data_IF_611192474173
#
_entry.id   IF_611192474173
#
_cell.length_a   1.000
_cell.length_b   1.000
_cell.length_c   1.000
_cell.angle_alpha   90.00
_cell.angle_beta   90.00
_cell.angle_gamma   90.00
#
_symmetry.space_group_name_H-M   'P 1'
#
loop_
_entity.id
_entity.type
_entity.pdbx_description
1 polymer ?
#
# COMPACT_ATOMS: atom_id res chain seq x y z
N UNK A 1 24.62 -2.63 21.61
CA UNK A 1 22.97 -2.98 22.12
C UNK A 1 23.22 -4.64 22.00
N UNK A 2 21.70 -5.01 22.81
CA UNK A 2 21.56 -6.45 22.57
C UNK A 2 20.88 -6.53 21.40
N UNK A 3 20.89 -7.42 20.50
CA UNK A 3 20.20 -8.13 18.87
C UNK A 3 18.96 -8.11 19.69
N UNK A 4 17.92 -7.36 18.79
CA UNK A 4 16.79 -7.71 19.01
C UNK A 4 15.74 -8.67 18.76
N UNK A 5 14.96 -8.99 19.49
CA UNK A 5 14.39 -10.62 19.56
C UNK A 5 13.39 -10.00 18.98
N UNK A 6 13.34 -10.32 17.30
CA UNK A 6 11.95 -9.84 17.17
C UNK A 6 11.09 -10.90 17.29
N UNK A 7 10.93 -12.05 16.75
CA UNK A 7 10.21 -13.13 17.57
C UNK A 7 9.29 -13.14 18.70
N UNK A 8 9.75 -13.05 19.61
CA UNK A 8 9.70 -12.34 20.62
C UNK A 8 8.82 -10.98 20.82
N UNK A 9 8.86 -10.45 20.32
CA UNK A 9 8.52 -8.53 19.85
C UNK A 9 7.37 -9.05 19.43
N UNK A 10 7.24 -9.77 18.36
CA UNK A 10 5.96 -9.81 17.27
C UNK A 10 4.61 -10.47 18.07
N UNK A 11 5.70 -11.90 18.76
CA UNK A 11 4.31 -12.33 19.75
C UNK A 11 3.66 -11.56 20.68
N UNK A 12 4.26 -10.97 21.50
CA UNK A 12 4.10 -10.10 22.43
C UNK A 12 3.02 -8.82 22.15
N UNK A 13 3.20 -8.07 21.03
CA UNK A 13 2.73 -6.87 20.12
C UNK A 13 1.42 -7.80 19.22
N UNK A 14 1.46 -8.78 19.11
CA UNK A 14 -0.27 -9.80 18.42
C UNK A 14 -1.06 -9.88 19.86
N UNK A 15 -0.23 -10.42 20.94
CA UNK A 15 -1.13 -10.88 21.72
C UNK A 15 -2.07 -9.50 22.50
N UNK A 16 -0.78 -8.53 22.30
CA UNK A 16 -1.09 -6.76 22.90
C UNK A 16 -2.61 -6.75 22.14
N UNK A 17 -2.29 -6.64 20.86
CA UNK A 17 -3.27 -5.96 19.84
C UNK A 17 -4.36 -6.68 19.87
N UNK A 18 -4.61 -8.17 19.66
CA UNK A 18 -5.75 -9.14 20.04
C UNK A 18 -6.68 -8.91 21.56
N UNK A 19 -5.83 -8.31 22.51
CA UNK A 19 -6.66 -8.32 23.99
C UNK A 19 -7.85 -7.36 23.36
N UNK A 20 -7.34 -6.23 22.79
CA UNK A 20 -8.70 -4.91 22.49
C UNK A 20 -10.14 -5.21 22.35
N UNK A 21 -11.00 -4.99 22.70
CA UNK A 21 -11.89 -5.10 22.20
C UNK A 21 -12.43 -4.25 20.58
N UNK A 22 -12.30 -3.85 20.16
CA UNK A 22 -12.50 -3.68 18.74
C UNK A 22 -11.79 -4.03 17.68
N UNK A 23 -12.96 -4.30 17.10
CA UNK A 23 -12.22 -5.59 15.78
C UNK A 23 -12.73 -4.57 14.53
N UNK A 24 -13.29 -3.94 14.33
CA UNK A 24 -13.71 -3.27 12.75
C UNK A 24 -14.65 -4.25 11.94
N UNK A 25 -15.15 -3.71 10.68
CA UNK A 25 -15.65 -4.34 9.78
C UNK A 25 -15.00 -5.02 8.64
N UNK A 26 -15.42 -6.10 7.97
CA UNK A 26 -15.06 -6.61 6.65
C UNK A 26 -15.48 -5.70 5.45
N UNK A 27 -14.74 -5.34 4.75
CA UNK A 27 -14.88 -4.47 3.35
C UNK A 27 -15.90 -5.52 2.27
N UNK A 28 -17.34 -4.81 2.21
CA UNK A 28 -18.32 -5.42 1.96
C UNK A 28 -18.68 -4.72 0.51
N UNK A 29 -18.36 -3.31 0.03
CA UNK A 29 -18.69 -3.31 -0.97
C UNK A 29 -17.92 -3.54 -2.07
N UNK A 30 -16.64 -4.76 -1.90
CA UNK A 30 -16.13 -5.42 -3.26
C UNK A 30 -16.75 -6.86 -2.30
N UNK A 31 -17.42 -7.78 -3.16
CA UNK A 31 -18.30 -8.83 -2.27
C UNK A 31 -17.24 -9.66 -2.32
N UNK A 32 -16.11 -9.99 -3.41
CA UNK A 32 -14.86 -11.02 -3.09
C UNK A 32 -14.00 -10.39 -1.84
N UNK A 33 -13.82 -9.71 -1.22
CA UNK A 33 -13.23 -9.14 -0.08
C UNK A 33 -14.35 -9.59 1.27
N UNK A 34 -15.70 -9.42 1.39
CA UNK A 34 -16.37 -10.04 2.37
C UNK A 34 -16.25 -11.19 2.34
N UNK A 35 -15.44 -11.68 1.81
CA UNK A 35 -15.22 -13.85 1.95
C UNK A 35 -13.87 -13.63 3.15
N UNK A 36 -13.26 -12.91 3.39
CA UNK A 36 -12.23 -13.00 4.32
C UNK A 36 -12.77 -13.31 5.81
N UNK A 37 -12.18 -14.09 6.66
CA UNK A 37 -12.18 -14.42 8.04
C UNK A 37 -11.78 -13.07 8.70
N UNK A 38 -12.93 -12.69 9.27
CA UNK A 38 -12.89 -11.40 10.14
C UNK A 38 -11.82 -11.55 11.83
N UNK A 39 -11.52 -13.21 11.67
CA UNK A 39 -10.54 -13.09 12.89
C UNK A 39 -9.12 -13.26 12.37
N UNK A 40 -8.37 -13.30 11.21
CA UNK A 40 -7.19 -13.38 10.54
C UNK A 40 -6.81 -12.45 10.92
N UNK A 41 -5.24 -12.80 11.69
CA UNK A 41 -4.23 -11.79 12.33
C UNK A 41 -3.10 -12.17 11.71
N UNK A 42 -2.23 -11.49 10.98
CA UNK A 42 -0.88 -11.97 10.23
C UNK A 42 0.15 -10.48 10.64
N UNK A 43 1.41 -11.03 10.82
CA UNK A 43 2.21 -9.28 11.10
C UNK A 43 3.63 -10.10 10.46
N UNK A 44 4.32 -9.36 10.16
CA UNK A 44 5.94 -9.75 9.72
C UNK A 44 6.98 -8.31 9.86
N UNK A 45 7.88 -8.60 10.10
CA UNK A 45 9.10 -7.85 9.97
C UNK A 45 10.19 -8.27 9.00
N UNK A 46 10.68 -7.49 8.13
CA UNK A 46 11.71 -8.06 7.18
C UNK A 46 12.92 -6.49 7.49
N UNK A 47 13.74 -7.37 7.97
CA UNK A 47 15.37 -6.61 8.69
C UNK A 47 16.00 -5.80 7.32
N UNK A 48 16.32 -5.01 7.18
CA UNK A 48 17.77 -4.28 5.89
C UNK A 48 18.47 -5.47 5.20
N UNK A 49 18.58 -6.38 6.13
CA UNK A 49 19.88 -7.31 5.94
C UNK A 49 18.97 -8.62 5.25
N UNK A 50 17.76 -8.53 4.98
CA UNK A 50 16.79 -9.56 4.41
C UNK A 50 16.43 -10.72 5.12
N UNK A 51 16.02 -10.97 6.62
CA UNK A 51 15.81 -11.62 7.94
C UNK A 51 14.08 -11.34 7.69
N UNK A 52 13.64 -12.19 7.74
CA UNK A 52 12.16 -12.02 8.37
C UNK A 52 11.80 -13.14 9.38
N UNK A 53 10.88 -12.05 10.54
CA UNK A 53 10.00 -13.08 11.28
C UNK A 53 8.59 -12.48 11.14
N UNK A 54 8.29 -13.58 11.68
CA UNK A 54 6.30 -13.22 11.42
C UNK A 54 5.77 -14.57 12.66
N UNK A 55 4.62 -13.62 12.97
CA UNK A 55 3.18 -14.24 13.87
C UNK A 55 2.29 -13.72 13.37
N UNK A 56 0.92 -15.25 13.62
CA UNK A 56 -0.28 -15.07 13.23
C UNK A 56 -0.32 -16.05 11.74
N UNK A 57 -1.23 -15.28 10.79
CA UNK A 57 -1.16 -15.74 9.44
C UNK A 57 -0.51 -15.02 8.79
N UNK A 58 0.64 -14.81 8.82
CA UNK A 58 1.67 -13.49 8.64
C UNK A 58 2.37 -14.29 7.00
N UNK A 59 2.22 -15.64 6.52
CA UNK A 59 2.23 -16.33 5.29
C UNK A 59 1.01 -16.81 4.28
N UNK A 60 -0.30 -16.30 5.09
CA UNK A 60 -1.33 -16.15 4.25
C UNK A 60 -1.79 -15.38 3.32
N UNK A 61 -1.55 -15.71 2.39
CA UNK A 61 -1.96 -14.40 0.90
C UNK A 61 -3.37 -13.56 1.29
N UNK A 62 -3.49 -12.03 0.98
CA UNK A 62 -4.73 -11.91 1.17
C UNK A 62 -4.70 -10.44 0.12
N UNK A 63 -6.03 -10.35 -0.41
CA UNK A 63 -5.88 -8.89 -1.77
C UNK A 63 -5.29 -7.80 -1.28
N UNK A 64 -4.34 -7.42 -1.84
CA UNK A 64 -3.17 -6.40 -1.26
C UNK A 64 -4.03 -4.87 -1.33
N UNK A 65 -4.85 -4.45 -2.31
CA UNK A 65 -5.46 -3.33 -2.32
C UNK A 65 -5.06 -2.41 -2.86
N UNK A 66 -5.22 -1.26 -1.84
CA UNK A 66 -4.12 -0.04 -2.09
C UNK A 66 -2.93 0.05 -1.71
N UNK A 67 -2.53 -1.27 -1.06
CA UNK A 67 -1.09 -1.44 -0.66
C UNK A 67 -0.26 -1.09 -2.18
N UNK A 68 -0.66 -1.92 -3.46
CA UNK A 68 -0.01 -1.98 -4.76
C UNK A 68 -0.13 -0.51 -4.95
N UNK A 69 -0.94 0.41 -4.56
CA UNK A 69 0.01 2.13 -5.21
C UNK A 69 0.65 2.16 -4.68
N UNK A 70 1.42 2.21 -3.98
CA UNK A 70 3.30 2.27 -3.24
C UNK A 70 4.17 1.66 -4.36
N UNK A 71 3.91 -0.02 -4.80
CA UNK A 71 4.91 -0.24 -5.93
C UNK A 71 4.52 0.03 -7.04
N UNK A 72 3.18 0.28 -7.56
CA UNK A 72 3.02 1.17 -8.71
C UNK A 72 3.78 2.49 -8.68
N UNK A 73 3.50 3.67 -7.71
CA UNK A 73 4.44 4.92 -7.79
C UNK A 73 5.53 4.46 -7.56
N UNK A 74 6.63 3.75 -7.30
CA UNK A 74 7.98 3.50 -7.14
C UNK A 74 8.20 2.77 -8.50
N UNK A 75 7.58 2.24 -9.51
CA UNK A 75 8.05 1.45 -10.66
C UNK A 75 7.80 2.49 -11.77
N UNK A 76 6.65 3.47 -11.65
CA UNK A 76 6.70 4.56 -12.52
C UNK A 76 7.44 5.93 -12.31
N UNK A 77 8.36 6.18 -11.17
CA UNK A 77 9.39 6.92 -10.62
C UNK A 77 10.75 6.13 -11.33
N UNK A 78 11.02 5.04 -11.23
CA UNK A 78 11.97 4.36 -11.71
C UNK A 78 12.26 4.16 -13.08
N UNK A 79 10.99 4.06 -13.67
CA UNK A 79 11.12 4.18 -15.16
C UNK A 79 11.60 6.01 -15.92
N UNK A 80 11.93 6.87 -15.08
CA UNK A 80 12.36 8.18 -15.16
C UNK A 80 10.54 9.08 -15.80
N UNK A 81 9.89 8.62 -15.18
CA UNK A 81 8.83 9.96 -15.47
C UNK A 81 8.81 11.03 -14.89
N UNK A 82 10.04 12.28 -15.44
CA UNK A 82 9.84 13.11 -15.12
C UNK A 82 9.04 14.01 -14.63
N UNK A 83 7.92 13.77 -15.36
CA UNK A 83 6.24 14.43 -15.69
C UNK A 83 5.78 13.65 -14.85
N UNK A 84 5.11 12.98 -13.95
CA UNK A 84 4.53 12.16 -12.99
C UNK A 84 3.98 13.80 -12.02
N UNK A 85 5.06 13.90 -11.36
CA UNK A 85 4.46 14.98 -10.73
C UNK A 85 3.70 16.55 -10.95
N UNK A 86 3.78 16.78 -12.29
CA UNK A 86 3.24 17.68 -12.79
C UNK A 86 1.29 16.98 -13.21
N UNK A 87 1.28 15.60 -13.13
CA UNK A 87 -0.18 15.12 -13.32
C UNK A 87 -0.86 14.61 -11.96
N UNK A 88 0.14 14.48 -10.86
CA UNK A 88 -0.70 14.31 -9.93
C UNK A 88 0.33 15.33 -8.76
N UNK A 89 -0.20 15.46 -7.35
CA UNK A 89 0.35 16.53 -6.49
C UNK A 89 0.92 15.50 -5.58
N UNK A 90 1.17 16.10 -4.11
CA UNK A 90 1.75 15.63 -3.23
C UNK A 90 0.96 16.08 -1.79
N UNK A 91 -0.26 16.34 -1.68
CA UNK A 91 -0.71 17.16 -0.35
C UNK A 91 -1.53 15.91 -0.27
N UNK A 92 -1.68 15.75 1.13
CA UNK A 92 -3.21 15.42 1.87
C UNK A 92 -4.12 15.63 1.33
N UNK A 93 -5.21 15.02 1.21
CA UNK A 93 -6.51 14.74 0.84
C UNK A 93 -7.34 16.02 1.30
N UNK A 94 -7.55 15.94 2.63
CA UNK A 94 -8.94 16.30 3.55
C UNK A 94 -10.30 15.98 3.12
N UNK A 95 -10.37 15.19 2.01
CA UNK A 95 -11.76 14.55 1.78
C UNK A 95 -11.46 12.96 1.10
N UNK A 96 -12.68 12.17 1.50
CA UNK A 96 -12.80 10.74 0.93
C UNK A 96 -11.71 10.71 -0.31
N UNK A 97 -10.87 9.37 0.09
CA UNK A 97 -10.01 9.42 -1.06
C UNK A 97 -10.98 8.96 -2.34
N UNK A 98 -11.71 9.13 -2.56
CA UNK A 98 -12.87 8.48 -3.68
C UNK A 98 -13.74 9.45 -4.13
N UNK A 99 -13.21 10.93 -3.59
CA UNK A 99 -14.01 12.28 -3.78
C UNK A 99 -13.69 12.98 -5.39
N UNK A 100 -14.93 13.28 -5.84
CA UNK A 100 -15.31 13.71 -7.44
C UNK A 100 -14.95 15.55 -7.27
N UNK A 101 -15.29 16.06 -6.15
CA UNK A 101 -15.59 17.48 -5.79
C UNK A 101 -14.10 17.93 -5.97
N UNK A 102 -13.08 17.37 -5.21
CA UNK A 102 -11.80 17.83 -5.27
C UNK A 102 -11.57 17.59 -6.31
N UNK A 103 -11.10 16.75 -7.22
CA UNK A 103 -10.89 16.90 -8.32
C UNK A 103 -11.26 18.04 -9.10
N UNK A 104 -12.36 18.05 -9.07
CA UNK A 104 -12.91 19.23 -10.18
C UNK A 104 -12.64 20.66 -9.84
N UNK A 105 -12.05 20.91 -8.44
CA UNK A 105 -11.52 21.99 -7.71
C UNK A 105 -9.61 22.19 -8.16
N UNK A 106 -9.33 21.28 -8.71
CA UNK A 106 -7.68 21.40 -9.05
C UNK A 106 -7.92 20.55 -10.07
N UNK A 107 -9.04 20.85 -11.09
CA UNK A 107 -8.72 20.74 -12.69
C UNK A 107 -8.62 18.95 -13.46
N UNK A 108 -8.82 18.37 -12.92
CA UNK A 108 -8.24 16.79 -13.02
C UNK A 108 -6.81 16.81 -12.30
N UNK A 109 -6.27 17.32 -11.77
CA UNK A 109 -5.23 16.97 -10.90
C UNK A 109 -5.08 16.35 -9.48
N UNK A 110 -5.05 15.21 -9.70
CA UNK A 110 -5.16 14.56 -8.19
C UNK A 110 -4.21 14.68 -7.20
N UNK A 111 -4.90 15.28 -5.64
CA UNK A 111 -3.48 15.91 -4.79
C UNK A 111 -2.39 15.03 -4.37
N UNK A 112 -2.76 13.33 -4.42
CA UNK A 112 -1.52 12.95 -4.50
C UNK A 112 -1.92 11.22 -4.81
N UNK A 113 -0.34 10.67 -5.22
CA UNK A 113 -0.72 9.29 -5.79
C UNK A 113 -1.27 8.23 -4.82
N UNK A 114 -1.99 8.39 -4.01
CA UNK A 114 -2.42 7.45 -2.77
C UNK A 114 -3.96 7.34 -2.60
N UNK A 115 -4.36 8.64 -3.37
CA UNK A 115 -5.76 8.84 -3.38
C UNK A 115 -6.34 7.67 -4.70
N UNK A 116 -8.00 7.35 -4.88
CA UNK A 116 -8.09 6.44 -6.10
C UNK A 116 -7.72 7.43 -7.69
N UNK A 117 -7.72 8.66 -7.72
CA UNK A 117 -7.73 9.44 -8.56
C UNK A 117 -6.50 9.50 -9.13
N UNK A 118 -5.02 9.59 -7.79
CA UNK A 118 -3.91 10.14 -8.34
C UNK A 118 -3.56 8.42 -8.46
N UNK A 119 -3.72 7.44 -8.16
CA UNK A 119 -3.20 5.89 -8.32
C UNK A 119 -3.72 5.53 -9.75
N UNK A 120 -4.77 6.01 -10.26
CA UNK A 120 -5.12 5.76 -11.80
C UNK A 120 -3.94 6.65 -12.77
N UNK A 121 -3.61 7.67 -12.41
CA UNK A 121 -2.78 8.87 -12.93
C UNK A 121 -1.17 7.73 -13.20
N UNK A 122 -0.95 7.47 -11.91
CA UNK A 122 0.11 6.64 -11.57
C UNK A 122 0.25 5.29 -12.42
N UNK A 123 -1.24 4.41 -12.33
CA UNK A 123 -1.34 3.21 -13.13
C UNK A 123 -1.28 3.61 -15.08
N UNK A 124 -1.77 4.68 -15.10
CA UNK A 124 -1.68 5.28 -16.66
C UNK A 124 0.06 5.80 -17.15
N UNK A 125 0.69 5.94 -16.28
CA UNK A 125 2.17 6.38 -16.95
C UNK A 125 3.06 5.11 -16.36
N UNK A 126 2.74 4.06 -15.40
CA UNK A 126 3.27 3.05 -15.72
C UNK A 126 2.83 2.10 -16.71
N UNK A 127 1.74 2.05 -17.16
CA UNK A 127 0.74 1.35 -18.57
C UNK A 127 2.04 1.84 -19.61
N UNK A 128 1.78 3.16 -19.68
CA UNK A 128 3.01 4.04 -21.05
C UNK A 128 4.43 3.43 -20.81
N UNK A 129 4.96 3.41 -19.96
CA UNK A 129 6.60 2.85 -19.87
C UNK A 129 6.03 1.27 -19.47
N UNK A 130 5.71 0.51 -19.40
CA UNK A 130 6.13 -1.34 -19.81
C UNK A 130 4.56 -1.65 -20.53
N UNK A 131 3.84 -1.54 -21.07
CA UNK A 131 2.93 -1.63 -21.70
C UNK A 131 1.88 -2.83 -20.80
N UNK A 132 2.13 -3.23 -19.88
CA UNK A 132 1.56 -3.95 -18.69
C UNK A 132 1.87 -3.58 -17.53
N UNK A 133 1.17 -2.50 -16.97
CA UNK A 133 1.27 -1.85 -15.19
C UNK A 133 0.91 -2.87 -13.89
N UNK A 134 -0.28 -3.39 -14.47
CA UNK A 134 -0.33 -5.06 -13.58
C UNK A 134 0.77 -5.96 -13.33
N UNK A 135 1.06 -6.62 -14.37
CA UNK A 135 2.13 -7.38 -14.95
C UNK A 135 3.41 -6.91 -13.95
N UNK A 136 3.51 -5.73 -14.30
CA UNK A 136 5.30 -5.00 -13.75
C UNK A 136 4.83 -5.02 -12.74
N UNK A 137 3.96 -4.49 -11.56
CA UNK A 137 3.59 -4.69 -9.89
C UNK A 137 4.07 -6.19 -9.42
N UNK A 138 3.23 -7.28 -10.66
CA UNK A 138 3.51 -8.53 -9.96
C UNK A 138 4.47 -9.15 -10.17
N UNK A 139 5.21 -8.94 -11.14
CA UNK A 139 6.61 -9.33 -11.30
C UNK A 139 7.34 -8.83 -10.31
N UNK A 140 7.34 -7.37 -9.87
CA UNK A 140 8.33 -6.96 -9.23
C UNK A 140 8.10 -7.22 -7.43
N UNK A 141 7.09 -7.40 -7.20
CA UNK A 141 6.61 -8.63 -5.78
C UNK A 141 6.98 -9.96 -5.60
N UNK A 142 6.66 -10.62 -6.78
CA UNK A 142 7.93 -11.97 -6.97
C UNK A 142 9.29 -11.50 -6.78
N UNK A 143 9.68 -10.94 -7.70
CA UNK A 143 11.54 -11.10 -7.63
C UNK A 143 11.65 -9.99 -6.62
N UNK A 144 11.13 -9.18 -5.67
CA UNK A 144 11.37 -8.75 -4.17
C UNK A 144 10.91 -9.79 -3.02
N UNK A 145 9.88 -10.69 -3.26
CA UNK A 145 9.68 -11.56 -1.58
C UNK A 145 10.05 -12.90 -2.21
N UNK A 146 10.52 -12.77 -3.45
CA UNK A 146 11.47 -14.42 -3.88
C UNK A 146 10.23 -15.64 -4.13
N UNK A 147 8.63 -15.19 -4.13
CA UNK A 147 7.25 -16.12 -4.22
C UNK A 147 6.98 -15.93 -5.92
N UNK A 148 7.28 -16.96 -6.01
CA UNK A 148 6.70 -16.78 -7.93
C UNK A 148 5.48 -17.33 -7.45
N UNK A 149 4.35 -17.27 -6.43
CA UNK A 149 3.28 -17.65 -6.31
C UNK A 149 2.45 -16.70 -5.98
N UNK A 150 2.94 -15.34 -6.22
CA UNK A 150 2.24 -13.80 -5.87
C UNK A 150 1.70 -13.92 -7.38
N UNK A 151 0.10 -14.04 -6.91
CA UNK A 151 -0.05 -13.33 -8.58
C UNK A 151 -2.03 -12.31 -8.36
N UNK A 152 -2.37 -12.03 -9.50
CA UNK A 152 -3.21 -11.34 -9.44
C UNK A 152 -4.63 -12.77 -9.07
N UNK A 153 -5.50 -12.12 -7.99
CA UNK A 153 -6.69 -13.00 -7.90
C UNK A 153 -7.82 -12.13 -8.80
N UNK A 154 -8.13 -12.89 -9.74
CA UNK A 154 -8.63 -12.88 -11.09
C UNK A 154 -10.49 -12.92 -10.53
N UNK A 155 -10.72 -13.40 -9.59
CA UNK A 155 -12.14 -13.37 -9.26
C UNK A 155 -12.55 -11.64 -8.30
N UNK A 156 -11.41 -11.10 -7.77
CA UNK A 156 -11.41 -10.07 -6.74
C UNK A 156 -11.17 -9.15 -7.90
N UNK A 157 -10.37 -9.20 -9.05
CA UNK A 157 -9.87 -8.03 -10.07
C UNK A 157 -11.63 -8.12 -10.50
N UNK A 158 -12.16 -9.41 -10.86
CA UNK A 158 -13.50 -9.01 -12.22
C UNK A 158 -14.69 -8.81 -11.03
N UNK A 159 -14.51 -8.77 -9.84
CA UNK A 159 -15.44 -8.03 -8.82
C UNK A 159 -15.28 -6.82 -8.49
N UNK A 160 -13.81 -6.08 -8.65
CA UNK A 160 -13.69 -4.66 -8.54
C UNK A 160 -14.27 -3.83 -9.72
N UNK A 161 -14.00 -5.02 -11.02
CA UNK A 161 -14.14 -3.74 -12.14
C UNK A 161 -15.86 -3.95 -12.25
N UNK A 162 -16.58 -4.89 -12.07
CA UNK A 162 -18.30 -5.26 -11.81
C UNK A 162 -18.79 -3.70 -10.61
N UNK A 163 -18.04 -3.70 -9.62
CA UNK A 163 -18.78 -2.51 -8.85
C UNK A 163 -17.89 -1.17 -9.00
N UNK A 164 -16.54 -1.16 -9.88
CA UNK A 164 -15.95 -0.20 -9.51
C UNK A 164 -16.06 1.51 -10.57
N UNK A 165 -17.91 1.12 -10.67
CA UNK A 165 -18.57 2.79 -11.45
C UNK A 165 -17.67 3.71 -10.68
N UNK A 166 -17.31 4.11 -9.42
CA UNK A 166 -16.93 5.63 -9.01
C UNK A 166 -15.59 5.93 -9.58
N UNK A 167 -14.42 4.65 -9.78
CA UNK A 167 -13.36 4.72 -9.86
C UNK A 167 -13.38 5.05 -12.07
N UNK A 168 -14.65 4.62 -12.16
CA UNK A 168 -14.66 4.63 -14.00
C UNK A 168 -15.05 6.28 -13.95
N UNK A 169 -15.43 6.77 -13.15
CA UNK A 169 -16.35 7.83 -13.05
C UNK A 169 -14.98 9.11 -12.66
N UNK A 170 -14.06 8.65 -12.20
CA UNK A 170 -12.42 9.47 -11.37
C UNK A 170 -11.66 9.58 -12.70
N UNK A 171 -11.55 8.35 -13.53
CA UNK A 171 -10.84 7.82 -14.51
C UNK A 171 -10.99 8.52 -15.95
N UNK A 172 -12.76 8.64 -16.32
CA UNK A 172 -13.13 9.58 -17.09
C UNK A 172 -13.23 11.12 -16.78
N UNK A 173 -13.46 11.67 -15.98
CA UNK A 173 -13.47 13.01 -15.28
C UNK A 173 -11.67 13.33 -15.55
N UNK A 174 -10.60 12.76 -15.06
CA UNK A 174 -9.33 12.86 -15.32
C UNK A 174 -9.12 12.99 -17.21
N UNK A 175 -9.79 12.06 -17.50
CA UNK A 175 -9.59 12.04 -18.91
C UNK A 175 -10.33 13.34 -19.75
N UNK A 176 -11.38 13.66 -19.25
CA UNK A 176 -11.60 15.39 -19.74
C UNK A 176 -10.55 16.28 -19.65
N UNK A 177 -9.70 16.06 -18.84
CA UNK A 177 -8.79 17.50 -18.32
C UNK A 177 -7.40 17.32 -19.52
N UNK A 178 -7.08 15.93 -19.71
CA UNK A 178 -6.57 14.74 -20.58
C UNK A 178 -5.08 14.95 -19.87
N UNK A 179 -5.31 14.85 -18.44
CA UNK A 179 -4.36 14.06 -17.33
C UNK A 179 -4.08 12.47 -17.70
N UNK A 180 -4.53 11.71 -18.59
CA UNK A 180 -4.25 10.39 -18.90
C UNK A 180 -4.39 10.34 -20.32
N UNK A 181 -3.04 9.31 -20.67
CA UNK A 181 -2.43 8.89 -21.95
C UNK A 181 -2.72 7.75 -22.62
N UNK A 182 -3.45 6.86 -22.11
CA UNK A 182 -4.17 5.29 -22.27
C UNK A 182 -5.47 5.75 -22.58
N UNK A 183 -5.94 5.06 -23.07
CA UNK A 183 -7.23 4.74 -22.74
C UNK A 183 -8.06 4.31 -21.62
N UNK A 184 -8.82 5.25 -21.53
CA UNK A 184 -9.60 4.60 -19.55
C UNK A 184 -9.78 3.55 -19.49
N UNK A 185 -10.58 2.61 -20.20
CA UNK A 185 -10.74 1.09 -19.76
C UNK A 185 -9.43 0.64 -19.87
N UNK A 186 -8.34 0.45 -20.40
CA UNK A 186 -6.89 -0.12 -20.47
C UNK A 186 -6.43 0.34 -19.10
N UNK A 187 -6.65 1.97 -18.82
CA UNK A 187 -5.91 2.20 -17.01
C UNK A 187 -6.68 1.69 -15.87
N UNK A 188 -8.25 1.53 -16.06
CA UNK A 188 -8.94 0.65 -15.09
C UNK A 188 -8.62 -0.67 -14.92
N UNK A 189 -8.54 -1.65 -16.72
CA UNK A 189 -8.43 -3.06 -16.29
C UNK A 189 -7.16 -2.90 -15.37
N UNK A 190 -5.45 -2.32 -15.42
CA UNK A 190 -4.72 -2.60 -14.81
C UNK A 190 -4.79 -2.15 -13.60
N UNK A 191 -5.22 -0.88 -13.17
CA UNK A 191 -5.54 -0.89 -11.92
C UNK A 191 -6.96 -1.66 -11.02
N UNK A 192 -7.26 -2.51 -11.06
CA UNK A 192 -8.11 -3.07 -10.81
C UNK A 192 -7.45 -4.98 -10.39
N UNK A 193 -6.93 -4.79 -11.59
CA UNK A 193 -5.87 -6.00 -11.59
C UNK A 193 -4.63 -6.20 -10.17
N UNK A 194 -4.18 -4.72 -10.07
CA UNK A 194 -2.58 -4.54 -9.60
C UNK A 194 -3.34 -4.52 -8.08
N UNK A 195 -4.91 -3.85 -7.68
CA UNK A 195 -5.40 -3.78 -6.80
C UNK A 195 -5.57 -5.69 -5.75
N UNK A 196 -5.91 -6.38 -7.33
CA UNK A 196 -6.30 -7.79 -6.79
C UNK A 196 -5.26 -8.75 -6.69
N UNK A 197 -4.17 -8.27 -6.60
CA UNK A 197 -2.95 -8.94 -6.31
C UNK A 197 -2.99 -9.80 -4.79
N UNK A 198 -2.23 -10.89 -4.95
CA UNK A 198 -2.98 -11.85 -3.24
C UNK A 198 -1.20 -11.92 -3.33
N UNK A 199 -1.24 -10.97 -1.96
CA UNK A 199 0.21 -11.61 -1.81
C UNK A 199 0.26 -11.34 0.22
N UNK A 200 1.26 -12.18 0.88
CA UNK A 200 1.06 -12.26 2.71
C UNK A 200 1.85 -10.78 3.14
N UNK A 201 1.70 -11.52 4.28
CA UNK A 201 2.48 -10.17 4.87
C UNK A 201 4.30 -10.11 5.11
N UNK A 202 4.45 -11.79 4.81
CA UNK A 202 5.97 -11.62 4.42
C UNK A 202 6.30 -10.95 3.21
N UNK A 203 5.17 -11.51 2.46
CA UNK A 203 5.76 -11.13 0.75
C UNK A 203 5.61 -9.57 0.68
N UNK A 204 4.84 -8.90 1.10
CA UNK A 204 5.12 -7.12 1.24
C UNK A 204 6.12 -6.72 2.02
N UNK A 205 6.10 -7.57 3.63
CA UNK A 205 7.79 -6.88 3.96
C UNK A 205 8.60 -6.41 3.52
N UNK A 206 9.35 -7.79 2.70
CA UNK A 206 10.25 -8.20 1.81
C UNK A 206 10.23 -6.80 0.91
N UNK A 207 9.31 -7.58 0.34
CA UNK A 207 9.06 -5.95 -1.34
C UNK A 207 8.94 -5.10 -0.83
N UNK A 208 9.03 -3.79 0.33
CA UNK A 208 9.11 -2.84 0.75
C UNK A 208 10.62 -2.72 1.22
N UNK A 209 11.28 -3.11 1.53
CA UNK A 209 12.38 -2.92 1.78
C UNK A 209 13.63 -2.47 0.75
N UNK A 210 13.19 -2.09 -0.34
CA UNK A 210 13.89 -0.70 -1.25
C UNK A 210 13.58 0.31 -0.48
N UNK A 211 12.98 0.47 0.08
CA UNK A 211 12.10 1.95 0.70
C UNK A 211 13.08 2.02 1.71
N UNK A 212 13.27 1.00 2.84
CA UNK A 212 13.76 1.35 4.42
C UNK A 212 15.09 1.27 3.73
N UNK A 213 16.00 0.47 2.46
CA UNK A 213 17.63 0.69 2.17
C UNK A 213 17.71 1.83 1.27
N UNK A 214 17.11 2.88 1.06
CA UNK A 214 17.36 4.01 0.49
C UNK A 214 17.12 4.10 -1.21
N UNK A 215 16.46 2.97 -1.58
CA UNK A 215 16.00 2.49 -3.20
C UNK A 215 16.73 1.32 -3.39
N UNK A 216 17.56 0.49 -2.53
CA UNK A 216 18.58 -0.35 -3.10
C UNK A 216 17.51 -1.11 -2.33
N UNK A 217 17.46 -2.39 -4.20
CA UNK A 217 16.71 -3.72 -3.84
C UNK A 217 17.92 -4.70 -2.96
N UNK A 218 17.31 -5.53 -2.31
CA UNK A 218 17.76 -7.20 -2.48
C UNK A 218 19.13 -7.34 -2.83
N UNK A 219 18.93 -7.46 -4.11
CA UNK A 219 19.92 -7.98 -5.24
C UNK A 219 21.04 -6.85 -5.23
N UNK A 220 21.37 -5.82 -4.87
CA UNK A 220 22.18 -4.57 -4.65
C UNK A 220 21.96 -3.53 -5.49
N UNK A 221 20.93 -3.99 -6.76
CA UNK A 221 20.41 -3.42 -7.79
C UNK A 221 19.58 -2.30 -7.32
N UNK A 222 19.93 -0.38 -7.84
CA UNK A 222 19.20 0.90 -7.42
C UNK A 222 18.19 0.91 -8.11
N UNK A 223 16.89 0.50 -7.87
CA UNK A 223 15.21 1.09 -8.02
C UNK A 223 14.94 2.39 -8.43
N UNK A 224 15.54 3.54 -7.14
CA UNK A 224 15.29 4.56 -6.71
C UNK A 224 16.77 5.17 -6.52
N UNK A 225 16.59 6.45 -6.65
CA UNK A 225 17.62 7.39 -6.00
C UNK A 225 17.26 7.59 -4.64
N UNK A 226 18.09 7.75 -3.56
CA UNK A 226 17.97 8.35 -2.41
C UNK A 226 16.93 9.46 -2.13
N UNK A 227 16.95 10.53 -2.73
CA UNK A 227 16.01 11.40 -2.85
C UNK A 227 14.57 11.04 -3.45
N UNK A 228 14.36 10.01 -3.91
CA UNK A 228 13.24 9.51 -4.29
C UNK A 228 12.51 8.57 -3.71
N UNK A 229 13.62 7.79 -3.02
CA UNK A 229 12.79 7.11 -1.55
C UNK A 229 12.44 7.71 -0.45
N UNK A 230 13.01 8.43 -0.38
CA UNK A 230 12.97 10.14 0.55
C UNK A 230 11.42 10.19 0.51
N UNK A 231 10.96 10.80 -1.04
CA UNK A 231 9.93 11.49 -1.06
C UNK A 231 8.33 10.89 -1.10
N UNK A 232 8.89 9.25 -1.40
CA UNK A 232 8.07 8.15 -1.05
C UNK A 232 7.68 8.22 -0.11
N UNK A 233 9.03 8.23 1.19
CA UNK A 233 8.03 7.79 2.65
C UNK A 233 7.80 8.86 3.17
N UNK A 234 8.38 10.07 2.50
CA UNK A 234 7.38 11.57 2.74
C UNK A 234 6.22 11.43 2.63
N UNK A 235 5.30 11.25 1.37
CA UNK A 235 4.17 11.21 0.82
C UNK A 235 3.80 10.01 1.41
N UNK A 236 4.23 8.68 1.57
CA UNK A 236 3.38 7.87 2.71
C UNK A 236 3.05 8.22 4.01
N UNK A 237 3.88 9.04 4.56
CA UNK A 237 3.42 9.61 5.95
C UNK A 237 2.34 10.48 5.73
N UNK A 238 2.37 11.24 4.99
CA UNK A 238 1.45 12.34 4.92
C UNK A 238 -0.07 11.87 4.34
N UNK A 239 -0.01 10.74 3.31
CA UNK A 239 -0.76 10.32 2.14
C UNK A 239 -1.37 9.02 2.32
N UNK A 240 -0.53 8.17 3.37
CA UNK A 240 -0.83 6.83 2.78
C UNK A 240 -1.96 5.87 3.76
N UNK A 241 -2.43 6.52 4.61
CA UNK A 241 -3.17 5.53 5.53
C UNK A 241 -4.98 6.19 4.85
N UNK A 242 -5.42 6.99 4.07
CA UNK A 242 -6.24 8.09 3.37
C UNK A 242 -6.76 9.37 4.59
N UNK A 243 -7.75 9.07 4.97
CA UNK A 243 -8.36 10.71 5.74
C UNK A 243 -7.36 10.78 7.26
N UNK A 244 -7.04 9.53 7.34
CA UNK A 244 -6.71 8.90 9.21
C UNK A 244 -5.27 9.19 9.12
N UNK A 245 -3.87 9.61 7.95
CA UNK A 245 -3.03 9.59 7.92
C UNK A 245 -2.28 10.77 9.28
N UNK A 246 -2.81 11.69 9.72
CA UNK A 246 -2.65 12.70 10.55
C UNK A 246 -2.33 11.48 12.28
N UNK A 247 -3.79 11.09 12.46
CA UNK A 247 -3.80 9.70 13.28
C UNK A 247 -2.75 8.38 13.61
N UNK A 248 -2.64 7.86 12.05
CA UNK A 248 -1.77 7.33 12.01
C UNK A 248 0.25 7.69 12.67
N UNK A 249 0.11 9.04 11.88
CA UNK A 249 1.65 9.30 12.14
C UNK A 249 1.84 9.68 14.11
N UNK A 250 0.66 10.20 14.16
CA UNK A 250 0.66 10.54 15.80
C UNK A 250 0.98 9.27 16.49
N UNK A 251 0.02 7.99 16.30
CA UNK A 251 0.11 6.77 16.73
C UNK A 251 0.76 5.94 16.51
N UNK A 252 1.79 5.83 15.29
CA UNK A 252 2.59 4.97 14.65
C UNK A 252 3.75 5.62 14.62
N UNK A 253 4.10 6.61 14.14
CA UNK A 253 5.08 7.45 13.67
C UNK A 253 6.08 6.87 12.68
N UNK A 254 5.84 6.19 11.45
CA UNK A 254 6.34 5.82 10.48
C UNK A 254 4.94 5.85 9.25
N UNK A 255 6.01 6.15 8.28
CA UNK A 255 5.64 6.05 6.73
C UNK A 255 4.85 4.37 6.68
N UNK A 256 3.38 4.87 6.09
CA UNK A 256 3.02 3.56 5.81
C UNK A 256 1.78 3.93 4.27
N UNK A 257 1.15 2.82 4.08
CA UNK A 257 0.25 2.47 3.12
C UNK A 257 -0.43 1.01 3.53
N UNK A 258 -2.29 1.74 3.74
CA UNK A 258 -2.97 1.15 3.90
C UNK A 258 -4.04 0.46 2.71
N UNK A 259 -4.43 -0.69 2.72
CA UNK A 259 -5.65 -1.12 1.71
C UNK A 259 -6.63 -1.73 2.23
N UNK A 260 -7.68 -1.64 1.95
CA UNK A 260 -9.22 -2.16 2.58
C UNK A 260 -9.12 -3.66 2.30
N UNK A 261 -8.54 -4.43 2.31
CA UNK A 261 -8.22 -5.72 2.60
C UNK A 261 -7.57 -5.98 3.92
N UNK A 262 -7.39 -5.02 4.53
CA UNK A 262 -7.13 -4.94 5.73
C UNK A 262 -5.23 -5.06 5.95
N UNK A 263 -4.75 -4.77 4.98
CA UNK A 263 -2.96 -4.57 5.44
C UNK A 263 -2.34 -2.97 5.17
N UNK A 264 -1.58 -3.34 5.91
CA UNK A 264 -1.09 -1.85 5.90
C UNK A 264 0.75 -2.11 6.22
N UNK A 265 1.40 -1.90 5.15
CA UNK A 265 2.41 -2.02 5.12
C UNK A 265 3.18 -0.42 5.75
N UNK A 266 4.53 -1.07 6.72
CA UNK A 266 5.31 0.37 7.32
C UNK A 266 6.46 0.38 6.52
N UNK A 267 7.30 1.36 6.72
CA UNK A 267 8.44 1.21 6.49
C UNK A 267 9.30 2.21 7.60
N UNK A 268 10.26 1.99 7.95
CA UNK A 268 11.34 1.84 9.32
C UNK A 268 12.80 1.79 8.59
N UNK A 269 12.97 3.59 8.03
CA UNK A 269 14.12 3.89 7.14
C UNK A 269 15.38 3.76 7.95
N UNK A 270 16.13 3.03 7.11
CA UNK A 270 17.72 2.57 7.52
C UNK A 270 17.41 1.30 8.59
N UNK A 271 16.08 0.57 8.71
CA UNK A 271 16.10 -0.55 9.72
C UNK A 271 15.17 -1.63 8.74
N UNK A 272 14.29 -1.65 8.33
CA UNK A 272 13.57 -2.77 7.73
C UNK A 272 12.29 -2.07 7.38
N UNK A 273 11.08 -3.31 7.50
CA UNK A 273 9.49 -2.62 7.05
C UNK A 273 9.20 -3.69 7.61
N UNK A 274 7.46 -3.26 8.37
CA UNK A 274 6.74 -4.22 8.78
C UNK A 274 5.25 -3.90 8.07
N UNK A 275 4.86 -5.48 7.96
CA UNK A 275 3.28 -5.22 7.05
C UNK A 275 2.35 -5.86 8.75
N UNK A 276 1.47 -5.61 8.49
CA UNK A 276 0.21 -6.49 9.07
C UNK A 276 -0.98 -6.30 8.51
N UNK A 277 -1.76 -7.32 8.85
CA UNK A 277 -3.07 -7.50 7.97
C UNK A 277 -3.41 -8.09 9.39
N UNK A 278 -4.85 -7.78 9.33
CA UNK A 278 -6.33 -7.82 9.92
C UNK A 278 -7.62 -7.99 8.66
N UNK A 279 -8.38 -8.25 8.28
CA UNK A 279 -9.58 -7.40 7.72
C UNK A 279 -10.23 -6.49 8.50
N UNK A 280 -10.73 -6.45 9.19
CA UNK A 280 -11.44 -5.74 9.96
C UNK A 280 -11.17 -4.32 10.25
N UNK A 281 -12.13 -3.34 9.61
CA UNK A 281 -11.85 -1.81 8.98
C UNK A 281 -12.51 -0.85 10.27
N UNK A 282 -11.54 -0.18 10.27
CA UNK A 282 -12.29 1.37 10.96
C UNK A 282 -12.98 2.54 9.70
N UNK A 283 -13.71 3.20 10.19
CA UNK A 283 -14.60 4.41 9.34
C UNK A 283 -13.73 4.82 8.44
N UNK A 284 -12.75 4.85 8.51
CA UNK A 284 -11.63 5.20 7.46
C UNK A 284 -10.99 4.75 6.09
N UNK A 285 -10.98 3.34 6.79
CA UNK A 285 -10.87 2.33 5.47
C UNK A 285 -9.07 1.37 5.98
N UNK A 286 -9.26 1.63 7.36
CA UNK A 286 -7.65 1.27 7.75
C UNK A 286 -7.91 -0.34 8.83
N UNK A 287 -7.09 -1.58 8.66
CA UNK A 287 -7.11 -2.26 9.88
C UNK A 287 -6.99 -1.82 11.11
N UNK A 288 -8.22 -2.19 12.47
CA UNK A 288 -8.31 -1.84 13.24
C UNK A 288 -7.16 -2.24 14.02
N UNK A 289 -7.26 -3.85 13.82
CA UNK A 289 -5.74 -4.60 14.98
C UNK A 289 -4.54 -4.15 14.30
N UNK A 290 -4.33 -4.04 12.96
CA UNK A 290 -3.24 -3.42 12.13
C UNK A 290 -2.63 -2.23 12.91
N UNK A 291 -3.15 -1.24 12.94
CA UNK A 291 -2.89 0.01 13.55
C UNK A 291 -2.46 -0.59 15.05
N UNK A 292 -3.60 -1.07 15.60
CA UNK A 292 -2.98 -0.82 16.95
C UNK A 292 -1.82 -1.96 17.32
N UNK A 293 -1.45 -2.89 16.13
CA UNK A 293 -0.26 -3.99 16.82
C UNK A 293 1.06 -2.88 15.99
N UNK A 294 0.67 -2.06 15.30
CA UNK A 294 1.76 -1.14 14.80
C UNK A 294 2.34 -0.38 15.86
N UNK A 295 1.18 0.67 16.63
CA UNK A 295 1.47 1.66 17.35
C UNK A 295 2.01 0.76 18.82
N UNK A 296 1.82 -0.55 19.12
CA UNK A 296 2.35 -1.30 20.47
C UNK A 296 3.68 -1.55 19.82
N UNK A 297 3.88 -2.08 18.71
CA UNK A 297 5.34 -2.20 18.56
C UNK A 297 6.28 -1.07 18.50
N UNK A 298 5.77 0.47 17.73
CA UNK A 298 6.07 1.20 17.92
C UNK A 298 6.75 2.14 19.07
N UNK A 299 5.44 1.69 19.97
CA UNK A 299 5.75 2.54 21.81
C UNK A 299 6.39 1.21 22.22
N UNK A 300 6.36 0.02 22.31
CA UNK A 300 7.69 -1.14 22.88
C UNK A 300 9.01 -0.62 22.38
N UNK A 301 9.30 -0.39 20.88
CA UNK A 301 10.66 -0.08 20.50
C UNK A 301 11.51 1.36 20.58
N UNK A 302 9.89 2.34 20.40
CA UNK A 302 10.96 3.78 20.21
C UNK A 302 11.09 3.91 18.74
N UNK A 303 11.01 3.10 17.83
CA UNK A 303 10.77 3.07 16.33
C UNK A 303 10.14 4.08 15.79
N UNK A 304 10.68 5.53 15.32
CA UNK A 304 9.42 6.24 14.81
C UNK A 304 11.24 7.19 13.45
N UNK A 305 9.96 7.69 12.73
CA UNK A 305 11.10 8.65 11.82
C UNK A 305 11.12 10.24 12.58
N UNK A 306 10.39 10.29 13.70
CA UNK A 306 10.17 11.71 14.75
C UNK A 306 11.22 11.70 15.65
#
# INVERSE_FOLDING_TARGET
MAPVDYQGLLHEVMDQALRGDARGRVADYIPALAEADPEAFGMAIATVDGEVYGAGDWEQPFSIQSVSKLFTLALALAGGDDGLWRGVGREPSGNPFNSLVQLETEHGIPRNPFINAGALVVTDRLLELTGDAAGAVRDFLRAESGRPGVDTDDAVAASEARHGHRNAALAHFIASYGNLRNPVDSVLVHYYAHCAIAASCRDLAMAGLFLARHGIRMDGSRLLTRSEAKRINAVLLTCGTYDAAGEFAFRVGLPGKSGVGGGVLAVLPGRGTVCVWSPGLDAAGNSVLGVAALDALTTATGWSVF
#
